data_IF_054038793167
#
_entry.id   IF_054038793167
#
_cell.length_a   1.000
_cell.length_b   1.000
_cell.length_c   1.000
_cell.angle_alpha   90.00
_cell.angle_beta   90.00
_cell.angle_gamma   90.00
#
_symmetry.space_group_name_H-M   'P 1'
#
loop_
_entity.id
_entity.type
_entity.pdbx_description
1 polymer ?
#
# COMPACT_ATOMS: atom_id res chain seq x y z
N UNK A 1 24.89 -14.71 -19.10
CA UNK A 1 23.65 -13.92 -19.72
C UNK A 1 23.22 -13.41 -18.47
N UNK A 2 23.07 -11.72 -18.37
CA UNK A 2 22.47 -11.07 -17.53
C UNK A 2 20.97 -11.54 -17.24
N UNK A 3 20.88 -11.71 -15.92
CA UNK A 3 19.20 -11.75 -15.57
C UNK A 3 18.79 -10.93 -15.87
N UNK A 4 18.05 -10.61 -17.03
CA UNK A 4 17.43 -8.98 -17.61
C UNK A 4 15.68 -9.33 -17.47
N UNK A 5 15.60 -10.17 -15.97
CA UNK A 5 14.37 -10.06 -15.61
C UNK A 5 13.57 -8.66 -15.06
N UNK A 6 12.68 -8.32 -15.98
CA UNK A 6 11.94 -6.98 -15.32
C UNK A 6 10.39 -7.36 -14.52
N UNK A 7 10.24 -6.53 -14.05
CA UNK A 7 9.37 -6.49 -13.77
C UNK A 7 8.42 -5.33 -12.38
N UNK A 8 6.98 -5.27 -12.76
CA UNK A 8 6.47 -4.06 -12.43
C UNK A 8 6.12 -4.33 -10.89
N UNK A 9 6.14 -2.70 -10.12
CA UNK A 9 5.94 -2.87 -8.87
C UNK A 9 4.64 -1.68 -8.77
N UNK A 10 3.51 -2.12 -7.71
CA UNK A 10 2.33 -1.25 -8.31
C UNK A 10 2.09 -1.46 -6.49
N UNK A 11 2.15 0.20 -6.07
CA UNK A 11 1.61 0.34 -4.91
C UNK A 11 0.40 1.34 -5.38
N UNK A 12 -0.74 0.72 -4.71
CA UNK A 12 -1.95 0.82 -4.99
C UNK A 12 -3.08 1.67 -3.59
N UNK A 13 -3.01 2.92 -4.08
CA UNK A 13 -4.04 3.91 -2.73
C UNK A 13 -4.92 4.44 -3.10
N UNK A 14 -5.92 4.69 -2.40
CA UNK A 14 -7.31 5.23 -2.69
C UNK A 14 -7.10 7.07 -2.77
N UNK A 15 -6.12 7.49 -3.39
CA UNK A 15 -5.34 8.75 -3.50
C UNK A 15 -4.80 8.65 -4.89
N UNK A 16 -3.84 7.76 -5.29
CA UNK A 16 -3.03 7.55 -5.89
C UNK A 16 -2.45 5.91 -6.44
N UNK A 17 -2.67 5.45 -7.64
CA UNK A 17 -1.18 4.53 -7.77
C UNK A 17 -0.46 5.12 -8.43
N UNK A 18 0.87 3.92 -8.27
CA UNK A 18 2.10 4.33 -8.50
C UNK A 18 2.82 2.66 -9.18
N UNK A 19 3.51 3.06 -10.12
CA UNK A 19 3.94 2.13 -10.62
C UNK A 19 5.24 2.12 -11.14
N UNK A 20 6.06 0.96 -10.80
CA UNK A 20 7.50 1.33 -11.09
C UNK A 20 8.06 0.07 -12.18
N UNK A 21 9.16 0.61 -13.19
CA UNK A 21 9.69 -0.42 -14.05
C UNK A 21 10.87 -0.86 -12.71
N UNK A 22 11.08 -2.18 -12.68
CA UNK A 22 12.28 -2.55 -11.78
C UNK A 22 13.51 -3.68 -12.44
N UNK A 23 14.22 -3.74 -12.49
CA UNK A 23 15.56 -4.56 -13.16
C UNK A 23 15.36 -6.11 -12.06
N UNK A 24 15.96 -7.16 -11.72
CA UNK A 24 16.38 -8.29 -10.99
C UNK A 24 17.43 -7.36 -9.55
N UNK A 25 17.68 -6.28 -10.04
CA UNK A 25 19.02 -5.86 -9.33
C UNK A 25 18.26 -4.90 -8.13
N UNK A 26 16.80 -4.52 -8.54
CA UNK A 26 16.34 -3.49 -8.03
C UNK A 26 16.13 -2.09 -8.35
N UNK A 27 16.73 -1.64 -9.61
CA UNK A 27 16.88 -0.44 -10.37
C UNK A 27 15.97 -0.40 -10.81
N UNK A 28 15.09 1.22 -10.88
CA UNK A 28 14.23 2.01 -11.03
C UNK A 28 14.43 2.05 -12.82
N UNK A 29 13.86 1.73 -13.44
CA UNK A 29 13.87 2.37 -15.01
C UNK A 29 13.11 3.02 -15.48
N UNK A 30 11.62 2.84 -15.21
CA UNK A 30 10.28 4.30 -15.50
C UNK A 30 9.81 3.68 -14.19
N UNK A 31 8.83 4.91 -13.87
CA UNK A 31 7.95 5.18 -12.51
C UNK A 31 6.62 6.23 -13.27
N UNK A 32 5.37 5.83 -13.11
CA UNK A 32 4.23 6.58 -13.57
C UNK A 32 3.34 6.08 -12.10
N UNK A 33 2.96 7.94 -11.85
CA UNK A 33 1.60 8.01 -11.20
C UNK A 33 0.45 8.48 -11.82
N UNK A 34 -0.79 7.66 -11.50
CA UNK A 34 -2.10 8.34 -11.96
C UNK A 34 -2.76 8.55 -10.50
N UNK A 35 -3.57 8.92 -10.83
CA UNK A 35 -4.32 9.73 -9.40
C UNK A 35 -5.76 8.67 -9.77
N UNK A 36 -6.05 8.49 -8.31
CA UNK A 36 -7.30 6.97 -8.02
C UNK A 36 -8.80 7.84 -7.47
N UNK A 37 -8.18 9.46 -6.25
CA UNK A 37 -8.94 10.04 -6.02
C UNK A 37 -9.93 10.41 -6.86
N UNK A 38 -11.25 10.50 -6.05
CA UNK A 38 -12.53 11.03 -6.86
C UNK A 38 -13.13 9.70 -7.91
N UNK A 39 -12.47 8.56 -8.21
CA UNK A 39 -12.73 7.45 -8.88
C UNK A 39 -13.43 6.42 -7.89
N UNK A 40 -15.28 6.77 -8.83
CA UNK A 40 -15.83 5.74 -7.91
C UNK A 40 -16.67 4.33 -8.50
N UNK A 41 -15.60 3.84 -9.64
CA UNK A 41 -16.03 3.15 -10.13
C UNK A 41 -14.61 1.70 -10.01
N UNK A 42 -15.09 0.25 -10.85
CA UNK A 42 -14.08 -0.47 -10.59
C UNK A 42 -13.06 -0.21 -11.82
N UNK A 43 -13.99 -0.15 -12.73
CA UNK A 43 -13.26 -0.19 -14.08
C UNK A 43 -12.36 1.15 -14.34
N UNK A 44 -13.04 2.39 -13.57
CA UNK A 44 -11.72 3.72 -13.79
C UNK A 44 -10.62 3.32 -13.25
N UNK A 45 -10.69 2.56 -11.89
CA UNK A 45 -9.80 2.03 -10.90
C UNK A 45 -8.31 1.38 -11.85
N UNK A 46 -9.17 0.61 -12.50
CA UNK A 46 -8.02 -0.55 -13.17
C UNK A 46 -7.71 0.39 -14.34
N UNK A 47 -8.20 1.29 -15.08
CA UNK A 47 -8.10 1.96 -16.16
C UNK A 47 -7.02 2.40 -15.76
N UNK A 48 -6.88 3.39 -14.48
CA UNK A 48 -5.68 4.19 -13.67
C UNK A 48 -4.83 3.32 -13.71
N UNK A 49 -4.59 1.66 -12.86
CA UNK A 49 -3.82 1.09 -12.97
C UNK A 49 -2.83 1.21 -14.26
N UNK A 50 -3.65 0.62 -15.07
CA UNK A 50 -3.22 0.02 -16.60
C UNK A 50 -2.62 1.38 -16.86
N UNK A 51 -2.88 3.11 -16.60
CA UNK A 51 -2.21 3.84 -17.47
C UNK A 51 -0.72 4.09 -16.89
N UNK A 52 -0.98 3.69 -15.43
CA UNK A 52 0.24 4.19 -14.39
C UNK A 52 1.45 3.07 -15.03
N UNK A 53 0.84 1.54 -15.12
CA UNK A 53 1.69 0.73 -15.90
C UNK A 53 2.28 0.94 -17.51
N UNK A 54 2.06 1.31 -18.24
CA UNK A 54 1.86 1.73 -19.51
C UNK A 54 3.00 3.13 -19.05
N UNK A 55 2.62 3.57 -18.43
CA UNK A 55 3.34 4.62 -18.47
C UNK A 55 4.68 4.79 -17.90
N UNK A 56 4.84 3.73 -16.66
CA UNK A 56 6.14 3.45 -16.15
C UNK A 56 7.01 2.66 -17.41
N UNK A 57 6.01 1.94 -18.34
CA UNK A 57 6.79 1.02 -19.29
C UNK A 57 7.20 1.73 -20.12
N UNK A 58 6.72 2.95 -20.75
CA UNK A 58 7.01 3.87 -21.84
C UNK A 58 8.60 4.26 -21.85
N UNK A 59 8.56 4.78 -19.73
CA UNK A 59 9.12 5.64 -20.04
C UNK A 59 11.00 4.73 -19.94
N UNK A 60 10.52 3.45 -19.47
CA UNK A 60 11.70 2.25 -19.10
C UNK A 60 11.99 2.11 -20.76
N UNK A 61 11.64 1.89 -21.81
CA UNK A 61 11.43 1.64 -23.15
C UNK A 61 11.35 0.18 -23.20
N UNK A 62 10.21 -0.43 -22.16
CA UNK A 62 9.77 -1.81 -22.20
C UNK A 62 9.11 -2.30 -22.91
N UNK A 63 8.75 -3.43 -23.28
CA UNK A 63 7.48 -3.69 -24.28
C UNK A 63 6.92 -4.79 -22.97
N UNK A 64 5.42 -5.24 -23.37
CA UNK A 64 4.57 -5.99 -22.68
C UNK A 64 5.38 -7.61 -21.62
N UNK A 65 5.78 -8.11 -23.46
CA UNK A 65 6.87 -9.25 -23.37
C UNK A 65 8.07 -9.40 -22.90
N UNK A 66 8.52 -7.99 -22.72
CA UNK A 66 9.73 -8.11 -21.52
C UNK A 66 9.19 -8.31 -20.19
N UNK A 67 8.36 -8.49 -19.29
CA UNK A 67 7.51 -8.43 -18.10
C UNK A 67 7.80 -9.80 -17.64
N UNK A 68 8.37 -10.63 -16.69
CA UNK A 68 8.14 -11.70 -16.13
C UNK A 68 7.27 -11.40 -15.11
N UNK A 69 7.06 -10.30 -14.50
CA UNK A 69 5.54 -10.48 -13.35
C UNK A 69 5.06 -9.36 -12.86
N UNK A 70 4.26 -8.89 -12.43
CA UNK A 70 3.63 -7.89 -11.46
C UNK A 70 3.42 -8.06 -10.73
N UNK A 71 4.02 -7.14 -9.28
CA UNK A 71 3.76 -7.28 -7.17
C UNK A 71 2.83 -6.22 -7.33
N UNK A 72 1.93 -6.46 -7.03
CA UNK A 72 1.03 -5.01 -6.14
C UNK A 72 0.96 -5.11 -4.74
N UNK A 73 0.90 -3.96 -3.89
CA UNK A 73 0.51 -3.81 -3.07
C UNK A 73 -0.69 -2.70 -2.94
N UNK A 74 -1.79 -3.51 -2.34
CA UNK A 74 -2.90 -2.81 -1.99
C UNK A 74 -3.69 -2.99 -0.90
N UNK A 75 -4.73 -2.03 -0.41
CA UNK A 75 -4.85 -1.63 0.74
C UNK A 75 -6.53 -2.95 1.39
N UNK A 76 -6.76 -3.21 2.47
CA UNK A 76 -7.87 -3.96 2.72
C UNK A 76 -7.53 -5.28 2.87
N UNK A 77 -8.70 -6.10 2.57
CA UNK A 77 -9.15 -7.32 2.71
C UNK A 77 -8.58 -7.85 1.38
N UNK A 78 -8.01 -8.79 1.21
CA UNK A 78 -7.10 -9.59 0.29
C UNK A 78 -7.27 -10.92 0.18
N UNK A 79 -7.61 -12.15 -0.84
CA UNK A 79 -7.22 -13.29 -0.79
C UNK A 79 -5.93 -13.49 -1.75
N UNK A 80 -4.87 -13.83 -0.72
CA UNK A 80 -3.50 -13.36 -1.72
C UNK A 80 -3.35 -14.59 -2.24
N UNK A 81 -3.99 -15.75 -2.59
CA UNK A 81 -3.81 -16.94 -3.51
C UNK A 81 -4.71 -16.68 -4.87
N UNK A 82 -5.63 -16.42 -4.60
CA UNK A 82 -6.49 -15.67 -5.92
C UNK A 82 -6.01 -14.28 -6.97
N UNK A 83 -5.42 -13.56 -5.79
CA UNK A 83 -4.86 -12.18 -5.66
C UNK A 83 -6.11 -11.17 -6.71
N UNK A 84 -7.76 -11.66 -5.41
CA UNK A 84 -8.11 -10.94 -5.17
C UNK A 84 -8.95 -10.38 -4.36
N UNK A 85 -8.50 -8.66 -4.84
CA UNK A 85 -9.01 -7.43 -3.58
C UNK A 85 -10.75 -7.64 -2.98
N UNK A 86 -11.06 -8.78 -1.79
CA UNK A 86 -12.21 -8.77 -1.29
C UNK A 86 -13.03 -8.09 -0.69
N UNK A 87 -12.30 -6.59 -0.31
CA UNK A 87 -13.02 -5.32 0.26
C UNK A 87 -11.86 -4.33 0.40
N UNK A 88 -11.65 -2.86 -0.38
CA UNK A 88 -11.00 -1.94 -0.11
C UNK A 88 -11.77 -0.66 0.54
N UNK A 89 -11.60 -0.68 2.06
CA UNK A 89 -12.37 0.60 2.43
C UNK A 89 -12.18 1.88 2.10
N UNK A 90 -11.15 2.07 0.81
CA UNK A 90 -11.11 3.49 0.61
C UNK A 90 -11.16 3.92 -1.10
N UNK A 91 -11.86 2.53 -1.65
CA UNK A 91 -11.61 2.39 -2.69
C UNK A 91 -12.78 1.73 -3.55
N UNK A 92 -13.57 1.52 -4.64
CA UNK A 92 -15.20 1.28 -5.12
C UNK A 92 -14.73 -0.34 -5.62
N UNK A 93 -13.69 -1.00 -4.94
CA UNK A 93 -13.11 -2.08 -4.94
C UNK A 93 -13.83 -3.70 -4.10
N UNK A 94 -14.56 -4.42 -4.36
CA UNK A 94 -15.12 -5.68 -4.07
C UNK A 94 -15.05 -6.76 -5.14
N UNK A 95 -14.91 -7.85 -4.40
CA UNK A 95 -14.80 -9.19 -5.02
C UNK A 95 -14.03 -8.95 -6.30
N UNK A 96 -13.26 -7.91 -6.30
CA UNK A 96 -12.37 -7.75 -7.67
C UNK A 96 -11.01 -8.10 -8.01
N UNK A 97 -11.12 -9.42 -8.58
CA UNK A 97 -9.85 -10.25 -8.95
C UNK A 97 -9.03 -10.08 -9.92
N UNK A 98 -8.04 -8.68 -9.25
CA UNK A 98 -6.93 -7.90 -9.79
C UNK A 98 -5.65 -8.80 -10.51
N UNK A 99 -5.29 -9.57 -9.80
CA UNK A 99 -4.07 -10.48 -10.19
C UNK A 99 -4.55 -11.03 -11.65
N UNK A 100 -5.74 -11.71 -12.01
CA UNK A 100 -6.52 -12.10 -12.97
C UNK A 100 -6.11 -11.47 -14.44
N UNK A 101 -7.02 -10.11 -13.85
CA UNK A 101 -7.03 -9.54 -14.81
C UNK A 101 -5.87 -8.30 -15.18
N UNK A 102 -5.00 -8.01 -14.38
CA UNK A 102 -3.40 -7.36 -14.60
C UNK A 102 -2.76 -8.59 -15.28
N UNK A 103 -2.59 -9.64 -15.02
CA UNK A 103 -2.44 -10.80 -16.10
C UNK A 103 -2.74 -10.74 -17.48
N UNK A 104 -4.11 -10.87 -17.59
CA UNK A 104 -4.47 -11.09 -18.76
C UNK A 104 -3.88 -9.69 -19.51
N UNK A 105 -3.93 -8.80 -19.11
CA UNK A 105 -3.63 -7.35 -20.05
C UNK A 105 -1.91 -7.03 -20.23
N UNK A 106 -1.34 -7.95 -19.29
CA UNK A 106 -0.17 -8.09 -19.74
C UNK A 106 0.57 -9.38 -19.70
N UNK A 107 0.24 -10.44 -20.02
CA UNK A 107 0.56 -11.21 -20.28
C UNK A 107 1.59 -12.00 -19.55
N UNK A 108 1.49 -11.81 -18.00
CA UNK A 108 2.73 -12.20 -17.16
C UNK A 108 1.67 -12.21 -15.79
N UNK A 109 2.39 -13.48 -14.84
CA UNK A 109 1.81 -13.72 -13.96
C UNK A 109 1.89 -12.36 -12.75
N UNK A 110 0.59 -12.37 -11.60
CA UNK A 110 0.82 -11.39 -11.04
C UNK A 110 0.36 -11.74 -9.84
N UNK A 111 0.68 -11.10 -8.75
CA UNK A 111 0.87 -11.09 -7.07
C UNK A 111 0.12 -10.05 -6.45
N UNK A 112 -0.69 -10.28 -5.56
CA UNK A 112 -1.25 -8.89 -5.00
C UNK A 112 -1.23 -9.57 -3.53
N UNK A 113 -0.49 -8.70 -2.62
CA UNK A 113 -0.44 -8.47 -1.37
C UNK A 113 -1.21 -7.15 -0.52
N UNK A 114 -1.16 -7.32 0.89
CA UNK A 114 -0.91 -5.89 1.66
C UNK A 114 -0.31 -5.08 1.17
N UNK A 115 -0.73 -2.99 0.91
CA UNK A 115 0.61 -2.99 1.15
C UNK A 115 1.19 -2.71 1.85
N UNK A 116 0.80 -2.57 3.20
CA UNK A 116 1.91 -2.53 4.69
C UNK A 116 2.96 -3.77 4.50
N UNK A 117 2.68 -4.93 4.41
CA UNK A 117 3.42 -5.94 3.77
C UNK A 117 4.23 -6.07 3.32
N UNK A 118 3.66 -5.58 1.81
CA UNK A 118 4.65 -5.34 0.57
C UNK A 118 6.08 -4.35 0.85
N UNK A 119 5.21 -3.22 1.89
CA UNK A 119 6.27 -2.61 2.09
C UNK A 119 7.44 -2.72 2.98
N UNK A 120 7.27 -4.07 4.30
CA UNK A 120 8.07 -4.47 5.10
C UNK A 120 9.00 -5.45 4.06
N UNK A 121 8.38 -5.92 3.36
CA UNK A 121 8.79 -7.22 2.50
C UNK A 121 10.37 -6.28 1.42
N UNK A 122 9.95 -5.06 1.58
CA UNK A 122 10.81 -4.52 0.25
C UNK A 122 11.96 -3.90 0.93
N UNK A 123 11.78 -3.23 2.34
CA UNK A 123 12.55 -2.44 3.21
C UNK A 123 13.47 -3.98 3.90
N UNK A 124 12.75 -4.96 4.11
CA UNK A 124 13.53 -6.26 4.84
C UNK A 124 14.99 -6.50 3.49
N UNK A 125 14.18 -6.82 2.22
CA UNK A 125 14.60 -7.16 0.90
C UNK A 125 15.87 -6.10 0.07
N UNK A 126 15.52 -5.32 0.45
CA UNK A 126 16.24 -3.75 -0.33
C UNK A 126 16.30 -2.78 0.26
N UNK A 127 15.84 -2.61 1.39
CA UNK A 127 16.00 -1.44 2.08
C UNK A 127 16.66 -1.72 3.47
N UNK A 128 16.36 -0.89 4.32
CA UNK A 128 17.01 -0.93 6.22
C UNK A 128 16.93 -2.19 6.74
N UNK A 129 16.08 -2.91 6.25
CA UNK A 129 16.14 -5.00 6.86
C UNK A 129 17.13 -5.63 6.35
N UNK A 130 17.95 -5.04 5.35
CA UNK A 130 19.04 -6.50 4.97
C UNK A 130 19.74 -6.94 6.02
N UNK A 131 19.72 -8.07 6.05
CA UNK A 131 20.79 -8.97 6.74
C UNK A 131 19.70 -9.45 8.13
N UNK A 132 18.63 -8.80 8.29
CA UNK A 132 18.61 -9.07 9.83
C UNK A 132 16.96 -10.32 9.59
N UNK A 133 17.00 -11.21 10.35
CA UNK A 133 16.35 -12.23 10.22
C UNK A 133 15.10 -12.20 10.81
N UNK A 134 14.50 -11.48 11.30
CA UNK A 134 13.48 -10.30 12.55
C UNK A 134 13.13 -8.93 12.16
N UNK A 135 12.43 -8.64 12.04
CA UNK A 135 12.02 -7.10 11.60
C UNK A 135 10.20 -7.14 11.91
N UNK A 136 10.41 -5.60 12.69
CA UNK A 136 8.88 -5.22 12.39
C UNK A 136 8.86 -4.18 11.77
N UNK A 137 8.16 -3.76 10.98
CA UNK A 137 7.91 -2.79 10.07
C UNK A 137 6.63 -1.85 10.68
N UNK A 138 6.33 -0.09 10.75
CA UNK A 138 5.75 0.38 11.35
C UNK A 138 5.92 1.52 10.34
N UNK A 139 4.40 1.72 8.94
CA UNK A 139 4.19 2.80 8.30
C UNK A 139 3.43 3.69 9.32
N UNK A 140 3.92 4.77 9.08
CA UNK A 140 3.12 6.11 10.03
C UNK A 140 2.53 7.49 8.81
N UNK A 141 1.22 6.86 8.07
CA UNK A 141 0.85 7.69 7.05
C UNK A 141 -0.90 8.08 7.20
N UNK A 142 -1.87 7.96 6.50
CA UNK A 142 -2.97 8.32 6.29
C UNK A 142 -3.40 7.52 7.68
N UNK A 143 -3.11 5.89 8.22
CA UNK A 143 -3.37 5.36 8.82
C UNK A 143 -2.18 4.91 9.49
N UNK A 144 -2.31 3.99 10.40
CA UNK A 144 -0.77 3.49 10.86
C UNK A 144 -0.95 1.91 10.46
N UNK A 145 -0.23 1.01 9.67
CA UNK A 145 -0.10 -0.19 8.88
C UNK A 145 1.28 -0.65 9.35
N UNK A 146 1.36 -2.18 9.35
CA UNK A 146 2.23 -3.11 9.93
C UNK A 146 2.64 -4.20 9.66
N UNK A 147 4.13 -4.67 9.19
CA UNK A 147 4.15 -6.01 8.94
C UNK A 147 5.21 -6.47 9.85
N UNK A 148 5.70 -8.16 9.89
CA UNK A 148 6.64 -8.69 10.00
C UNK A 148 6.96 -9.47 9.64
N UNK A 149 8.48 -9.57 9.80
CA UNK A 149 9.33 -10.68 9.24
C UNK A 149 9.83 -11.49 10.40
N UNK A 150 9.56 -13.02 10.31
CA UNK A 150 10.10 -13.64 11.46
C UNK A 150 11.28 -14.91 10.67
N UNK A 151 11.97 -14.90 11.16
CA UNK A 151 13.08 -16.13 10.72
C UNK A 151 12.80 -16.41 9.37
N UNK A 152 13.43 -15.23 8.59
CA UNK A 152 13.39 -14.77 7.46
C UNK A 152 12.47 -15.00 6.33
N UNK A 153 11.17 -15.17 7.27
CA UNK A 153 9.99 -14.89 6.13
C UNK A 153 9.24 -13.86 6.62
N UNK A 154 8.62 -13.23 5.80
CA UNK A 154 7.25 -12.56 5.78
C UNK A 154 6.61 -13.43 6.27
N UNK A 155 5.80 -12.84 7.74
CA UNK A 155 5.00 -13.33 8.27
C UNK A 155 3.39 -12.65 8.35
N UNK A 156 2.48 -13.35 7.93
CA UNK A 156 0.98 -13.10 8.11
C UNK A 156 0.50 -13.64 8.95
N UNK A 157 0.63 -14.51 9.89
CA UNK A 157 0.21 -15.36 10.45
C UNK A 157 -1.12 -16.20 9.69
N UNK A 158 -2.17 -17.18 10.23
CA UNK A 158 -2.82 -17.90 10.03
C UNK A 158 -4.09 -17.61 9.39
N UNK A 159 -4.68 -16.16 9.96
CA UNK A 159 -5.86 -15.53 9.57
C UNK A 159 -5.32 -14.14 8.52
N UNK A 160 -3.85 -14.31 8.18
CA UNK A 160 -3.61 -13.04 6.83
C UNK A 160 -3.61 -11.73 7.68
N UNK A 161 -3.43 -11.65 9.03
CA UNK A 161 -3.92 -10.44 9.50
C UNK A 161 -2.92 -10.01 10.46
N UNK A 162 -1.68 -10.84 10.92
CA UNK A 162 -0.46 -10.60 11.68
C UNK A 162 0.31 -9.53 11.33
N UNK A 163 0.32 -8.07 12.05
CA UNK A 163 1.11 -7.16 11.72
C UNK A 163 0.62 -5.69 11.97
N UNK A 164 -0.97 -5.72 12.04
CA UNK A 164 -2.06 -5.14 12.15
C UNK A 164 -1.85 -4.20 13.44
N UNK A 165 -0.66 -3.31 13.59
CA UNK A 165 -0.29 -3.09 14.79
C UNK A 165 -0.99 -1.64 15.07
N UNK A 166 -1.67 -1.11 13.71
CA UNK A 166 -2.47 0.39 14.49
C UNK A 166 -3.79 0.06 14.95
N UNK A 167 -3.94 -1.88 14.81
CA UNK A 167 -5.39 -1.57 15.47
C UNK A 167 -5.41 -2.49 17.01
N UNK A 168 -4.17 -2.34 17.48
CA UNK A 168 -3.83 -2.81 18.65
C UNK A 168 -4.14 -1.77 19.44
N UNK A 169 -5.35 -1.86 20.46
CA UNK A 169 -5.86 -1.22 21.72
C UNK A 169 -4.93 -0.90 22.96
N UNK A 170 -4.50 0.12 22.33
CA UNK A 170 -3.33 1.18 23.46
C UNK A 170 -4.15 1.60 24.48
N UNK A 171 -5.29 2.37 24.55
CA UNK A 171 -6.17 2.90 25.20
C UNK A 171 -7.57 2.66 25.46
N UNK A 172 -8.02 2.02 26.71
CA UNK A 172 -9.01 1.22 26.78
C UNK A 172 -10.39 2.93 26.85
N UNK A 173 -11.54 2.44 26.08
CA UNK A 173 -12.66 4.03 25.72
C UNK A 173 -12.07 5.05 25.07
N UNK A 174 -10.97 4.63 24.51
CA UNK A 174 -10.32 5.56 23.99
C UNK A 174 -10.90 5.70 22.67
N UNK A 175 -10.30 7.12 21.38
CA UNK A 175 -10.88 7.43 20.20
C UNK A 175 -11.62 6.35 19.21
N UNK A 176 -12.16 6.83 18.44
CA UNK A 176 -13.18 5.49 17.68
C UNK A 176 -12.42 4.97 16.48
N UNK A 177 -11.82 3.93 16.08
CA UNK A 177 -11.16 3.22 15.00
C UNK A 177 -12.14 3.35 13.80
N UNK A 178 -11.82 3.20 12.63
CA UNK A 178 -11.97 2.88 11.71
C UNK A 178 -12.40 1.52 11.32
N UNK A 179 -11.46 0.69 12.01
CA UNK A 179 -12.07 -0.46 11.92
C UNK A 179 -13.19 -1.19 13.26
N UNK A 180 -13.73 -0.24 13.76
CA UNK A 180 -14.99 -0.55 14.92
C UNK A 180 -14.46 -0.40 16.40
N UNK A 181 -13.36 -0.72 16.53
CA UNK A 181 -12.43 -0.59 18.08
C UNK A 181 -12.81 0.64 18.75
N UNK A 182 -12.12 0.83 19.50
CA UNK A 182 -11.90 1.79 19.80
C UNK A 182 -10.30 2.05 20.65
N UNK A 183 -9.84 3.50 20.83
CA UNK A 183 -8.82 3.55 21.37
C UNK A 183 -7.24 2.26 20.63
N UNK A 184 -7.61 2.25 19.97
CA UNK A 184 -6.36 1.70 18.76
C UNK A 184 -5.17 2.76 18.22
N UNK A 185 -4.28 2.45 18.23
CA UNK A 185 -3.24 3.13 18.00
C UNK A 185 -3.19 4.11 16.96
N UNK A 186 -3.74 3.94 15.79
CA UNK A 186 -3.72 4.21 14.56
C UNK A 186 -4.88 5.96 14.55
N UNK A 187 -6.13 5.25 15.70
CA UNK A 187 -7.11 6.32 15.90
C UNK A 187 -6.73 7.37 16.63
N UNK A 188 -5.58 7.17 17.73
CA UNK A 188 -4.34 8.44 18.25
C UNK A 188 -3.45 8.95 17.75
N UNK A 189 -2.37 8.11 16.99
CA UNK A 189 -0.94 8.27 16.79
C UNK A 189 -1.00 8.20 15.09
N UNK A 190 -1.83 8.30 14.17
CA UNK A 190 -2.02 8.34 12.18
C UNK A 190 -1.53 9.74 12.57
N UNK A 191 -1.19 10.01 11.26
CA UNK A 191 -1.17 11.42 10.70
C UNK A 191 -2.28 12.06 10.42
N UNK A 192 -3.29 10.96 9.84
CA UNK A 192 -4.72 11.50 10.26
C UNK A 192 -5.11 12.51 11.85
N UNK A 193 -5.00 11.17 12.56
CA UNK A 193 -5.66 11.32 14.02
C UNK A 193 -4.72 13.25 14.79
N UNK A 194 -3.63 12.76 14.54
CA UNK A 194 -2.66 14.13 14.75
C UNK A 194 -3.46 14.99 14.25
N UNK A 195 -3.68 15.60 13.11
CA UNK A 195 -3.94 16.50 12.04
C UNK A 195 -4.97 16.55 12.83
N UNK A 196 -6.25 16.06 13.09
CA UNK A 196 -7.68 16.10 13.79
C UNK A 196 -7.26 16.86 14.64
N UNK A 197 -6.62 16.12 16.03
CA UNK A 197 -6.64 16.57 17.19
C UNK A 197 -5.81 18.33 17.32
N UNK A 198 -4.50 18.28 16.52
CA UNK A 198 -4.49 20.10 16.32
C UNK A 198 -5.53 20.92 15.46
N UNK A 199 -6.16 20.31 14.38
CA UNK A 199 -6.94 21.30 14.15
C UNK A 199 -8.04 21.57 15.24
N UNK A 200 -8.37 20.75 15.79
CA UNK A 200 -9.76 20.68 16.97
C UNK A 200 -9.32 21.69 18.09
N UNK A 201 -7.79 21.70 18.52
CA UNK A 201 -7.23 22.70 19.70
C UNK A 201 -7.09 23.61 19.06
N UNK A 202 -7.00 24.17 17.31
CA UNK A 202 -6.75 25.32 16.99
C UNK A 202 -7.96 25.95 17.29
N UNK A 203 -9.76 25.48 17.13
CA UNK A 203 -10.70 25.42 16.92
C UNK A 203 -11.16 26.32 18.63
N UNK A 204 -10.31 25.24 19.25
CA UNK A 204 -10.57 25.79 20.41
C UNK A 204 -9.60 27.21 20.69
N UNK A 205 -9.47 27.28 19.83
CA UNK A 205 -8.86 29.24 20.89
C UNK A 205 -7.15 29.12 20.48
N UNK A 206 -6.49 27.58 20.64
CA UNK A 206 -5.21 27.42 21.06
C UNK A 206 -3.96 27.51 20.23
N UNK A 207 -3.45 28.57 20.43
CA UNK A 207 -2.32 29.46 20.34
C UNK A 207 -1.24 28.26 19.12
N UNK A 208 -1.07 28.79 17.65
CA UNK A 208 -0.33 27.56 16.94
C UNK A 208 0.23 28.44 15.84
N UNK A 209 1.41 27.96 15.71
CA UNK A 209 2.25 28.36 14.28
C UNK A 209 1.54 27.84 13.12
N UNK A 210 0.51 26.71 13.46
CA UNK A 210 0.11 26.04 12.39
C UNK A 210 -1.23 26.44 12.12
N UNK A 211 -1.55 27.18 12.89
CA UNK A 211 -2.83 27.98 12.77
C UNK A 211 -3.46 28.10 11.60
N UNK A 212 -2.33 29.13 10.37
CA UNK A 212 -2.53 29.47 8.81
C UNK A 212 -2.73 28.25 7.63
N UNK A 213 -1.89 27.01 8.49
CA UNK A 213 -2.11 25.84 7.41
C UNK A 213 -3.00 25.11 7.17
N UNK A 214 -3.86 25.23 8.22
CA UNK A 214 -4.79 24.46 8.60
C UNK A 214 -6.18 25.04 7.60
N UNK A 215 -6.30 25.03 6.05
CA UNK A 215 -7.38 25.58 5.13
C UNK A 215 -8.22 24.34 5.61
N UNK A 216 -10.16 24.39 6.26
CA UNK A 216 -10.62 24.07 6.36
C UNK A 216 -11.38 23.24 5.11
#
# INVERSE_FOLDING_TARGET
>A
MADSGLVVGIDLGGTKVLACVITAKGEILGREKERTQRINSEEGIFQAIISAVEGAMAQAEVEKGMLQAIGVGAPGTLDPDSGTILFSPNMPLRNFALAQKLGDAFGCPCYVGNDANMGVFGEWTRGAGQGVSNMIGVFVGTGIGGGLVLDNQLYEGSGRVAGEIGHMVVQMGGPKCGCGNRGCLEAMASRTAISNTLYKAIQKGEKSQLAGKFKG
#
